data_IF_679062988385
#
_entry.id   IF_679062988385
#
_cell.length_a   1.000
_cell.length_b   1.000
_cell.length_c   1.000
_cell.angle_alpha   90.00
_cell.angle_beta   90.00
_cell.angle_gamma   90.00
#
_symmetry.space_group_name_H-M   'P 1'
#
loop_
_entity.id
_entity.type
_entity.pdbx_description
1 polymer ?
#
# COMPACT_ATOMS: atom_id res chain seq x y z
N UNK A 1 -54.62 39.81 0.46
CA UNK A 1 -53.10 40.25 0.79
C UNK A 1 -52.49 38.84 0.80
N UNK A 2 -51.39 38.59 0.04
CA UNK A 2 -50.49 37.71 0.27
C UNK A 2 -51.25 36.18 0.36
N UNK A 3 -50.92 35.35 -1.40
CA UNK A 3 -49.80 34.66 -1.78
C UNK A 3 -49.08 33.68 -1.36
N UNK A 4 -48.92 32.70 -1.57
CA UNK A 4 -47.81 32.07 -1.59
C UNK A 4 -48.09 30.33 -1.93
N UNK A 5 -47.59 29.92 -3.25
CA UNK A 5 -47.44 28.48 -3.32
C UNK A 5 -46.39 27.96 -2.53
N UNK A 6 -46.90 26.69 -2.23
CA UNK A 6 -45.69 25.49 -2.12
C UNK A 6 -45.91 24.55 -2.47
N UNK A 7 -45.37 24.09 -3.93
CA UNK A 7 -45.11 22.96 -4.29
C UNK A 7 -43.95 21.63 -3.80
N UNK A 8 -44.27 20.56 -3.64
CA UNK A 8 -43.06 20.20 -2.77
C UNK A 8 -42.99 18.69 -2.95
N UNK A 9 -43.38 18.14 -3.41
CA UNK A 9 -42.45 16.41 -3.57
C UNK A 9 -43.37 15.33 -2.59
N UNK A 10 -44.30 15.08 -3.07
CA UNK A 10 -44.96 13.52 -2.33
C UNK A 10 -43.71 12.49 -2.91
N UNK A 11 -43.08 11.97 -1.65
CA UNK A 11 -42.93 10.55 -1.93
C UNK A 11 -43.88 9.66 -1.94
N UNK A 12 -43.57 8.75 -3.26
CA UNK A 12 -45.03 7.87 -3.59
C UNK A 12 -44.75 6.88 -2.69
N UNK A 13 -45.48 6.79 -1.26
CA UNK A 13 -45.08 5.55 -0.20
C UNK A 13 -45.59 4.36 -1.28
N UNK A 14 -45.20 3.27 -1.33
CA UNK A 14 -45.27 1.86 -2.05
C UNK A 14 -46.60 1.60 -0.26
N UNK A 15 -48.16 1.78 -0.61
CA UNK A 15 -48.50 1.08 0.38
C UNK A 15 -48.91 -0.34 -0.10
N UNK A 16 -48.08 -1.09 0.28
CA UNK A 16 -48.72 -2.80 0.64
C UNK A 16 -49.90 -2.92 1.38
N UNK A 17 -50.74 -3.56 1.12
CA UNK A 17 -51.81 -4.11 1.10
C UNK A 17 -52.32 -4.92 2.10
N UNK A 18 -52.21 -5.31 3.19
CA UNK A 18 -53.42 -6.32 4.06
C UNK A 18 -54.63 -6.00 3.45
N UNK A 19 -55.55 -6.81 2.45
CA UNK A 19 -56.16 -7.91 3.44
C UNK A 19 -56.90 -9.15 2.82
N UNK A 20 -56.10 -10.89 2.85
CA UNK A 20 -56.93 -11.75 2.71
C UNK A 20 -56.16 -12.64 3.11
N UNK A 21 -56.20 -12.93 4.23
CA UNK A 21 -55.18 -13.76 5.20
C UNK A 21 -55.75 -14.90 5.71
N UNK A 22 -55.76 -15.94 4.63
CA UNK A 22 -55.86 -17.03 5.25
C UNK A 22 -55.01 -18.15 4.02
N UNK A 23 -55.13 -17.82 2.92
CA UNK A 23 -54.29 -18.41 1.24
C UNK A 23 -53.44 -17.54 0.50
N UNK A 24 -53.55 -16.43 1.12
CA UNK A 24 -52.39 -15.49 0.71
C UNK A 24 -50.86 -15.81 1.51
N UNK A 25 -51.28 -15.94 2.94
CA UNK A 25 -50.49 -16.31 3.93
C UNK A 25 -49.42 -17.22 3.25
N UNK A 26 -49.20 -18.51 3.05
CA UNK A 26 -48.40 -19.40 2.43
C UNK A 26 -47.61 -18.49 0.92
N UNK A 27 -48.75 -17.73 0.44
CA UNK A 27 -48.04 -17.39 -0.62
C UNK A 27 -47.15 -16.56 -0.71
N UNK A 28 -47.88 -15.55 0.12
CA UNK A 28 -46.94 -14.58 1.16
C UNK A 28 -45.36 -14.63 1.43
N UNK A 29 -45.37 -15.74 2.72
CA UNK A 29 -44.50 -16.37 2.36
C UNK A 29 -44.04 -17.24 1.94
N UNK A 30 -44.16 -17.66 0.80
CA UNK A 30 -42.86 -18.35 -0.33
C UNK A 30 -42.74 -17.06 -1.08
N UNK A 31 -43.21 -16.00 -1.44
CA UNK A 31 -42.44 -14.95 -1.86
C UNK A 31 -41.61 -14.32 -1.56
N UNK A 32 -41.94 -13.69 -0.05
CA UNK A 32 -40.33 -13.31 0.75
C UNK A 32 -39.28 -14.15 1.00
N UNK A 33 -39.55 -15.35 1.02
CA UNK A 33 -38.56 -16.23 1.21
C UNK A 33 -37.77 -16.27 -0.19
N UNK A 34 -38.44 -16.42 -1.31
CA UNK A 34 -38.13 -16.20 -2.85
C UNK A 34 -36.95 -14.96 -2.96
N UNK A 35 -37.80 -13.94 -2.25
CA UNK A 35 -37.08 -12.38 -2.63
C UNK A 35 -35.40 -12.66 -1.13
N UNK A 36 -36.04 -13.17 -0.24
CA UNK A 36 -34.92 -13.31 0.41
C UNK A 36 -33.36 -14.13 -0.27
N UNK A 37 -34.02 -15.06 -0.98
CA UNK A 37 -33.43 -16.11 -1.30
C UNK A 37 -32.44 -15.38 -2.47
N UNK A 38 -33.32 -14.81 -3.03
CA UNK A 38 -32.92 -13.91 -4.43
C UNK A 38 -31.44 -12.75 -4.38
N UNK A 39 -31.93 -11.73 -3.16
CA UNK A 39 -30.90 -11.13 -2.27
C UNK A 39 -29.68 -11.56 -2.23
N UNK A 40 -29.50 -13.15 -1.13
CA UNK A 40 -28.44 -13.49 -0.81
C UNK A 40 -27.95 -14.41 -2.09
N UNK A 41 -28.43 -15.03 -2.65
CA UNK A 41 -27.40 -14.80 -4.14
C UNK A 41 -27.00 -13.85 -4.97
N UNK A 42 -28.07 -12.63 -4.94
CA UNK A 42 -27.35 -11.61 -5.73
C UNK A 42 -25.82 -10.99 -4.86
N UNK A 43 -26.48 -10.89 -3.89
CA UNK A 43 -25.24 -10.79 -2.72
C UNK A 43 -23.86 -11.52 -3.10
N UNK A 44 -23.82 -12.61 -3.40
CA UNK A 44 -23.01 -13.47 -3.37
C UNK A 44 -22.31 -13.27 -4.93
N UNK A 45 -22.72 -12.57 -5.65
CA UNK A 45 -22.06 -12.44 -6.82
C UNK A 45 -21.09 -11.19 -6.82
N UNK A 46 -19.73 -11.35 -6.83
CA UNK A 46 -18.64 -11.06 -7.04
C UNK A 46 -17.84 -10.81 -8.37
N UNK A 47 -17.89 -9.81 -8.65
CA UNK A 47 -16.65 -9.09 -9.83
C UNK A 47 -15.33 -9.15 -9.57
N UNK A 48 -14.87 -9.82 -10.21
CA UNK A 48 -13.00 -9.98 -9.92
C UNK A 48 -12.42 -9.50 -11.28
N UNK A 49 -11.66 -8.26 -11.50
CA UNK A 49 -10.86 -7.63 -12.59
C UNK A 49 -9.61 -8.73 -12.82
N UNK A 50 -8.93 -8.46 -13.87
CA UNK A 50 -7.93 -8.96 -14.75
C UNK A 50 -7.08 -8.88 -13.97
N UNK A 51 -7.07 -7.99 -13.32
CA UNK A 51 -5.65 -7.26 -12.64
C UNK A 51 -5.24 -7.69 -11.40
N UNK A 52 -6.30 -8.07 -10.88
CA UNK A 52 -6.60 -9.10 -9.19
C UNK A 52 -6.67 -10.60 -9.65
N UNK A 53 -6.16 -11.16 -8.29
CA UNK A 53 -6.22 -12.81 -8.28
C UNK A 53 -7.05 -12.99 -6.55
N UNK A 54 -8.39 -13.60 -6.57
CA UNK A 54 -9.22 -13.42 -6.06
C UNK A 54 -8.91 -15.23 -5.07
N UNK A 55 -8.40 -14.95 -3.48
CA UNK A 55 -8.49 -15.66 -2.75
C UNK A 55 -9.25 -16.37 -2.24
N UNK A 56 -10.12 -17.11 -2.20
CA UNK A 56 -11.43 -17.69 -1.55
C UNK A 56 -10.94 -18.51 -0.38
N UNK A 57 -11.06 -17.86 1.22
CA UNK A 57 -11.31 -18.97 2.06
C UNK A 57 -12.81 -19.01 2.74
N UNK A 58 -12.63 -20.02 3.17
CA UNK A 58 -14.27 -20.75 3.67
C UNK A 58 -14.08 -21.56 4.80
N UNK A 59 -14.62 -20.74 6.40
CA UNK A 59 -14.48 -20.88 7.65
C UNK A 59 -13.04 -20.96 8.00
N UNK A 60 -11.97 -20.12 7.31
CA UNK A 60 -10.83 -20.40 7.29
C UNK A 60 -9.46 -20.99 7.03
N UNK A 61 -10.57 -22.15 5.74
CA UNK A 61 -9.05 -22.96 5.41
C UNK A 61 -9.10 -22.37 4.01
N UNK A 62 -8.48 -22.10 3.26
CA UNK A 62 -8.00 -22.00 1.77
C UNK A 62 -8.29 -22.90 0.72
N UNK A 63 -9.79 -22.72 -0.12
CA UNK A 63 -10.13 -23.76 -1.27
C UNK A 63 -9.05 -23.55 -1.92
N UNK A 64 -8.77 -22.13 -2.47
CA UNK A 64 -7.74 -22.03 -3.68
C UNK A 64 -7.76 -20.40 -4.80
N UNK A 65 -7.11 -20.52 -5.06
CA UNK A 65 -6.71 -19.09 -5.77
C UNK A 65 -7.39 -19.17 -7.11
N UNK A 66 -8.42 -17.99 -7.34
CA UNK A 66 -9.67 -18.56 -8.50
C UNK A 66 -9.21 -16.88 -9.14
N UNK A 67 -8.83 -17.43 -10.90
CA UNK A 67 -8.52 -16.41 -11.43
C UNK A 67 -10.02 -15.08 -11.88
N UNK A 68 -9.43 -14.82 -12.60
CA UNK A 68 -10.48 -13.51 -12.87
C UNK A 68 -12.04 -14.02 -13.15
N UNK A 69 -12.97 -13.32 -13.64
CA UNK A 69 -14.47 -13.58 -13.94
C UNK A 69 -15.40 -12.99 -12.97
N UNK A 70 -16.29 -13.40 -13.30
CA UNK A 70 -17.49 -13.46 -12.42
C UNK A 70 -18.14 -14.52 -11.42
N UNK A 71 -17.59 -14.01 -9.97
CA UNK A 71 -17.26 -15.54 -9.45
C UNK A 71 -18.42 -15.62 -7.93
N UNK A 72 -19.31 -16.24 -7.57
CA UNK A 72 -19.99 -16.74 -7.10
C UNK A 72 -19.50 -17.23 -5.88
N UNK A 73 -19.33 -16.26 -4.59
CA UNK A 73 -18.89 -16.93 -3.15
C UNK A 73 -20.53 -16.71 -2.45
N UNK A 74 -20.46 -18.06 -1.33
CA UNK A 74 -21.69 -17.65 -0.24
C UNK A 74 -21.08 -16.99 0.41
N UNK A 75 -22.51 -15.56 1.01
CA UNK A 75 -21.95 -14.77 1.43
C UNK A 75 -21.44 -14.90 3.13
N UNK A 76 -22.07 -16.42 3.40
CA UNK A 76 -21.87 -16.26 4.95
C UNK A 76 -20.54 -16.84 5.25
N UNK A 77 -20.13 -17.85 4.35
CA UNK A 77 -18.82 -18.99 4.92
C UNK A 77 -17.81 -18.44 4.14
N UNK A 78 -17.77 -17.94 2.65
CA UNK A 78 -16.57 -17.59 1.87
C UNK A 78 -16.39 -15.91 2.29
N UNK A 79 -14.94 -15.88 2.93
CA UNK A 79 -14.44 -14.49 2.66
C UNK A 79 -13.62 -14.50 1.50
N UNK A 80 -13.12 -13.52 0.51
CA UNK A 80 -12.60 -13.31 -0.48
C UNK A 80 -11.63 -12.68 -0.42
N UNK A 81 -10.29 -12.35 -0.57
CA UNK A 81 -9.37 -11.16 -0.31
C UNK A 81 -8.47 -11.25 -2.10
N UNK A 82 -9.02 -9.86 -2.53
CA UNK A 82 -8.28 -9.44 -3.90
C UNK A 82 -6.81 -9.79 -3.34
N UNK A 83 -5.90 -9.68 -4.44
CA UNK A 83 -4.43 -9.94 -4.20
C UNK A 83 -4.31 -9.32 -5.57
N UNK A 84 -3.83 -8.40 -5.55
CA UNK A 84 -2.82 -7.43 -6.86
C UNK A 84 -1.80 -8.16 -8.02
N UNK A 85 -2.56 -8.44 -8.89
CA UNK A 85 -1.48 -9.02 -9.94
C UNK A 85 -0.39 -8.00 -10.68
N UNK A 86 0.77 -8.02 -10.34
CA UNK A 86 1.52 -7.37 -10.49
C UNK A 86 2.73 -6.73 -9.49
N UNK A 87 3.60 -5.58 -10.41
CA UNK A 87 4.52 -4.96 -9.42
C UNK A 87 3.91 -3.55 -9.21
N UNK A 88 4.25 -3.16 -8.29
CA UNK A 88 3.82 -1.52 -8.20
C UNK A 88 4.87 -1.02 -7.29
N UNK A 89 4.95 0.35 -7.05
CA UNK A 89 6.40 0.93 -6.86
C UNK A 89 5.96 1.44 -5.59
N UNK A 90 6.77 1.43 -4.42
CA UNK A 90 6.78 1.74 -3.28
C UNK A 90 7.53 2.59 -2.85
N UNK A 91 7.55 3.76 -2.29
CA UNK A 91 8.65 4.89 -2.25
C UNK A 91 8.60 4.68 -0.72
N UNK A 92 10.26 4.64 0.07
CA UNK A 92 10.40 4.28 1.09
C UNK A 92 11.08 5.35 1.74
N UNK A 93 10.73 6.35 2.73
CA UNK A 93 11.57 7.44 3.26
C UNK A 93 12.37 6.89 4.47
N UNK A 94 13.30 6.55 4.75
CA UNK A 94 13.53 6.53 5.91
C UNK A 94 15.29 7.27 6.43
N UNK A 95 15.39 7.42 7.95
CA UNK A 95 16.01 8.26 8.57
C UNK A 95 17.29 6.40 8.86
N UNK A 96 18.47 6.64 8.66
CA UNK A 96 19.71 5.64 9.06
C UNK A 96 21.11 6.22 9.48
N UNK A 97 21.50 5.62 10.51
CA UNK A 97 23.11 5.77 11.12
C UNK A 97 24.28 5.13 10.16
N UNK A 98 24.61 5.28 9.05
CA UNK A 98 26.10 4.09 8.49
C UNK A 98 27.14 4.00 9.74
N UNK A 99 27.64 3.16 9.24
CA UNK A 99 29.25 2.31 10.05
C UNK A 99 29.63 3.61 10.75
N UNK A 100 30.06 4.80 10.03
CA UNK A 100 30.80 5.58 10.56
C UNK A 100 30.60 6.47 11.26
N UNK A 101 29.04 6.57 11.77
CA UNK A 101 28.08 7.05 12.57
C UNK A 101 27.47 8.27 12.07
N UNK A 102 27.74 8.59 10.73
CA UNK A 102 27.01 9.40 10.01
C UNK A 102 25.21 9.38 10.05
N UNK A 103 24.27 10.50 10.63
CA UNK A 103 23.11 10.02 10.29
C UNK A 103 22.53 10.41 8.73
N UNK A 104 21.79 9.92 7.71
CA UNK A 104 21.38 10.24 6.38
C UNK A 104 20.10 10.24 6.40
N UNK A 105 19.08 10.84 5.76
CA UNK A 105 18.21 10.70 4.96
C UNK A 105 18.41 10.24 3.65
N UNK A 106 17.52 8.49 3.48
CA UNK A 106 17.60 7.95 2.39
C UNK A 106 16.13 7.56 1.82
N UNK A 107 15.88 8.35 0.47
CA UNK A 107 15.19 7.96 -0.62
C UNK A 107 15.48 6.42 -1.11
N UNK A 108 14.50 5.18 -1.03
CA UNK A 108 14.42 4.30 -1.99
C UNK A 108 13.00 4.01 -2.81
N UNK A 109 13.28 3.45 -3.93
CA UNK A 109 11.90 2.79 -4.55
C UNK A 109 12.31 1.66 -4.49
N UNK A 110 11.21 0.89 -3.86
CA UNK A 110 11.23 -0.64 -3.98
C UNK A 110 9.75 -1.16 -5.22
N UNK A 111 10.10 -1.80 -6.12
CA UNK A 111 8.96 -2.36 -6.98
C UNK A 111 8.89 -4.20 -6.50
N UNK A 112 7.49 -4.21 -5.40
CA UNK A 112 7.23 -5.10 -5.19
C UNK A 112 5.55 -5.63 -5.67
N UNK A 113 5.55 -6.69 -5.56
CA UNK A 113 4.39 -7.37 -6.42
C UNK A 113 4.05 -9.16 -4.97
N UNK A 114 2.93 -9.01 -5.34
CA UNK A 114 2.24 -10.40 -4.64
C UNK A 114 2.64 -11.46 -5.31
N UNK A 115 4.19 -12.68 -5.16
CA UNK A 115 4.52 -13.72 -5.31
C UNK A 115 3.44 -14.80 -4.67
N UNK A 116 3.12 -15.35 -4.08
CA UNK A 116 1.97 -15.89 -3.12
C UNK A 116 0.87 -15.44 -2.61
N UNK A 117 0.19 -15.55 -3.61
CA UNK A 117 -1.16 -15.07 -3.11
C UNK A 117 -2.09 -15.76 -1.93
N UNK A 118 -1.82 -17.00 -1.96
CA UNK A 118 -2.33 -18.22 -0.91
C UNK A 118 -1.79 -17.64 0.82
N UNK A 119 -0.24 -16.95 0.82
CA UNK A 119 0.41 -16.33 1.48
C UNK A 119 0.06 -15.12 2.28
N UNK A 120 -0.05 -14.50 1.02
CA UNK A 120 -0.53 -13.04 0.83
C UNK A 120 -1.69 -12.80 1.65
N UNK A 121 -2.98 -13.35 1.15
CA UNK A 121 -4.18 -13.76 1.89
C UNK A 121 -4.12 -13.82 3.63
N UNK A 122 -2.98 -14.60 3.93
CA UNK A 122 -2.91 -15.20 5.42
C UNK A 122 -2.22 -14.30 6.63
N UNK A 123 -0.95 -13.46 5.69
CA UNK A 123 -0.32 -12.81 6.53
C UNK A 123 -0.98 -11.92 7.65
N UNK A 124 -1.78 -10.75 7.36
CA UNK A 124 -2.25 -9.51 8.12
C UNK A 124 -3.68 -9.16 7.26
N UNK A 125 -4.52 -8.14 7.74
CA UNK A 125 -5.74 -7.46 6.88
C UNK A 125 -4.51 -6.45 6.02
N UNK A 126 -3.00 -5.65 5.67
CA UNK A 126 -2.58 -5.13 5.01
C UNK A 126 -1.27 -5.59 4.69
N UNK A 127 -1.03 -6.49 3.93
CA UNK A 127 0.12 -7.27 3.93
C UNK A 127 1.49 -6.62 3.21
N UNK A 128 0.61 -5.82 2.10
CA UNK A 128 1.64 -4.79 1.25
C UNK A 128 2.55 -3.47 2.79
N UNK A 129 1.42 -3.09 3.06
CA UNK A 129 1.80 -2.40 3.88
C UNK A 129 3.17 -2.61 4.98
N UNK A 130 2.47 -4.07 5.62
CA UNK A 130 3.41 -4.46 6.43
C UNK A 130 5.09 -5.26 5.75
N UNK A 131 4.69 -5.59 4.40
CA UNK A 131 5.97 -5.45 3.87
C UNK A 131 6.87 -4.32 3.51
N UNK A 132 6.28 -3.53 3.44
CA UNK A 132 6.80 -2.02 3.08
C UNK A 132 7.45 -1.62 4.21
N UNK A 133 6.95 -2.01 5.81
CA UNK A 133 7.53 -1.89 7.05
C UNK A 133 8.54 -2.38 7.24
N UNK A 134 8.59 -3.42 6.97
CA UNK A 134 9.69 -4.48 7.02
C UNK A 134 11.12 -4.34 6.21
N UNK A 135 10.64 -4.06 4.49
CA UNK A 135 11.71 -3.57 3.61
C UNK A 135 12.71 -2.25 4.29
N UNK A 136 11.80 -1.36 5.02
CA UNK A 136 12.13 0.23 5.80
C UNK A 136 13.31 -0.44 6.72
N UNK A 137 13.08 -1.57 7.65
CA UNK A 137 14.17 -2.54 8.18
C UNK A 137 15.06 -3.01 7.88
N UNK A 138 14.90 -3.78 6.90
CA UNK A 138 15.91 -4.28 6.32
C UNK A 138 16.99 -3.18 5.47
N UNK A 139 16.52 -2.48 4.68
CA UNK A 139 17.10 -1.31 4.01
C UNK A 139 18.05 -0.34 5.02
N UNK A 140 17.17 0.01 6.25
CA UNK A 140 17.92 0.64 7.60
C UNK A 140 19.43 -0.17 7.85
N UNK A 141 18.98 -1.92 7.98
CA UNK A 141 20.25 -2.60 8.73
C UNK A 141 21.61 -2.71 7.44
N UNK A 142 21.23 -2.59 6.29
CA UNK A 142 22.22 -2.49 4.63
C UNK A 142 22.72 -1.24 4.91
N UNK A 143 22.27 0.20 5.57
CA UNK A 143 22.82 1.11 5.11
C UNK A 143 23.58 1.16 6.38
N UNK A 144 23.61 0.53 7.44
CA UNK A 144 24.09 0.46 8.43
C UNK A 144 25.95 -0.61 8.71
N UNK A 145 25.46 -1.09 8.02
CA UNK A 145 26.34 -2.54 7.69
C UNK A 145 27.57 -1.74 6.71
N UNK A 146 27.49 -0.12 5.71
CA UNK A 146 27.96 0.12 4.57
C UNK A 146 28.40 1.88 5.43
N UNK A 147 29.79 1.91 4.93
CA UNK A 147 30.05 3.06 5.10
C UNK A 147 29.76 4.05 4.24
N UNK A 148 30.14 5.82 4.48
CA UNK A 148 29.04 6.55 3.60
C UNK A 148 29.82 6.84 2.28
N UNK A 149 31.16 6.30 2.09
CA UNK A 149 31.85 6.61 0.96
C UNK A 149 31.43 5.35 0.13
N UNK A 150 30.41 4.19 0.51
CA UNK A 150 30.03 3.78 -0.33
C UNK A 150 28.93 3.83 -1.10
N UNK A 151 27.75 4.30 -0.07
CA UNK A 151 26.61 4.67 -0.29
C UNK A 151 26.08 5.26 -2.40
N UNK A 152 27.21 5.95 -2.66
CA UNK A 152 26.96 6.99 -3.92
C UNK A 152 27.21 5.52 -4.76
N UNK A 153 28.02 4.18 -4.45
CA UNK A 153 27.81 2.80 -5.50
C UNK A 153 26.92 2.25 -5.11
N UNK A 154 25.88 2.15 -4.22
CA UNK A 154 24.74 1.84 -4.37
C UNK A 154 23.84 2.43 -4.77
N UNK A 155 23.92 3.67 -5.22
CA UNK A 155 23.25 4.85 -5.68
C UNK A 155 22.79 4.32 -7.42
N UNK A 156 24.21 4.18 -7.95
CA UNK A 156 24.21 3.93 -9.19
C UNK A 156 24.38 2.45 -9.47
N UNK A 157 24.52 1.78 -8.66
CA UNK A 157 23.73 0.10 -9.10
C UNK A 157 22.61 0.08 -8.39
N UNK A 158 21.66 0.25 -9.54
CA UNK A 158 20.59 -0.10 -9.45
C UNK A 158 20.10 -1.61 -9.05
N UNK A 159 20.63 -2.17 -9.37
CA UNK A 159 20.09 -3.85 -9.56
C UNK A 159 21.14 -4.30 -8.54
N UNK A 160 21.54 -3.83 -7.38
CA UNK A 160 22.32 -4.81 -6.02
C UNK A 160 21.48 -5.98 -5.71
N UNK A 161 22.16 -7.02 -6.16
CA UNK A 161 21.13 -8.64 -6.38
C UNK A 161 21.70 -8.93 -4.69
N UNK A 162 22.55 -8.44 -3.78
CA UNK A 162 22.67 -8.92 -2.26
C UNK A 162 21.48 -7.96 -1.85
N UNK A 163 21.31 -6.76 -2.00
CA UNK A 163 20.28 -5.48 -1.22
C UNK A 163 19.11 -6.55 -1.48
N UNK A 164 18.40 -6.70 -2.74
CA UNK A 164 17.38 -7.03 -3.15
C UNK A 164 16.67 -8.63 -2.18
N UNK A 165 18.37 -9.30 -2.31
CA UNK A 165 18.32 -10.84 -1.33
C UNK A 165 17.77 -10.39 -0.36
N UNK A 166 18.55 -9.39 0.98
CA UNK A 166 18.38 -9.29 2.01
C UNK A 166 16.76 -8.92 2.55
N UNK A 167 16.17 -8.12 1.26
CA UNK A 167 14.86 -7.62 1.42
C UNK A 167 14.09 -8.52 1.12
N UNK A 168 14.47 -9.52 0.41
CA UNK A 168 13.33 -10.91 0.15
C UNK A 168 13.62 -11.75 1.16
N UNK A 169 14.20 -12.10 2.16
CA UNK A 169 14.33 -12.98 2.93
C UNK A 169 13.83 -12.20 4.05
N UNK A 170 13.97 -10.90 4.64
CA UNK A 170 12.84 -10.22 5.51
C UNK A 170 11.41 -10.65 4.66
N UNK A 171 11.19 -10.15 3.36
CA UNK A 171 9.47 -9.49 3.21
C UNK A 171 8.97 -10.92 2.79
N UNK A 172 9.84 -12.43 2.54
CA UNK A 172 9.16 -13.42 2.61
C UNK A 172 7.86 -14.00 3.49
N UNK A 173 7.61 -13.98 4.96
CA UNK A 173 6.79 -14.51 4.85
C UNK A 173 5.00 -13.99 5.19
N UNK A 174 5.75 -12.23 4.05
CA UNK A 174 3.93 -11.41 4.03
C UNK A 174 3.65 -12.08 2.59
N UNK A 175 4.47 -13.03 1.38
CA UNK A 175 4.04 -13.10 0.83
C UNK A 175 4.07 -12.39 -0.55
N UNK A 176 5.09 -11.38 -0.39
CA UNK A 176 5.54 -10.38 -1.07
C UNK A 176 6.99 -10.39 -1.38
N UNK A 177 7.40 -10.47 -3.30
CA UNK A 177 8.04 -9.99 -3.42
C UNK A 177 8.93 -9.02 -3.99
N UNK A 178 9.92 -8.08 -3.83
CA UNK A 178 10.77 -7.20 -4.20
C UNK A 178 11.40 -7.69 -5.54
N UNK A 179 10.99 -7.43 -7.00
CA UNK A 179 11.87 -7.58 -7.96
C UNK A 179 13.11 -6.44 -8.19
N UNK A 180 13.08 -5.28 -7.54
CA UNK A 180 13.87 -4.23 -7.69
C UNK A 180 13.72 -3.47 -6.53
N UNK A 181 14.99 -2.95 -5.64
CA UNK A 181 15.42 -2.14 -4.52
C UNK A 181 16.27 -1.10 -5.40
N UNK A 182 15.87 0.13 -5.06
CA UNK A 182 16.75 1.21 -5.82
C UNK A 182 17.37 2.39 -4.58
N UNK A 183 18.02 2.56 -4.20
CA UNK A 183 18.46 3.94 -3.82
C UNK A 183 18.21 5.28 -4.67
N UNK A 184 17.39 5.98 -4.64
CA UNK A 184 17.20 7.20 -5.47
C UNK A 184 17.89 8.38 -5.02
N UNK A 185 17.68 8.74 -3.74
CA UNK A 185 18.82 9.76 -2.98
C UNK A 185 19.18 9.71 -1.63
N UNK A 186 20.45 10.34 -1.35
CA UNK A 186 20.70 10.48 0.16
C UNK A 186 21.18 11.62 0.64
N UNK A 187 20.51 12.35 1.30
CA UNK A 187 20.64 13.34 1.99
C UNK A 187 21.30 13.53 3.31
N UNK A 188 22.23 13.66 3.61
CA UNK A 188 23.49 13.88 4.70
C UNK A 188 22.37 15.49 5.36
N UNK A 189 21.98 15.26 6.34
CA UNK A 189 21.44 16.94 7.36
C UNK A 189 22.92 17.36 7.60
N UNK A 190 23.38 18.13 7.01
CA UNK A 190 24.51 19.09 7.56
C UNK A 190 24.01 19.81 8.75
N UNK A 191 24.64 19.39 9.41
CA UNK A 191 24.75 20.09 10.40
C UNK A 191 25.30 21.95 10.86
N UNK A 192 24.38 22.34 10.28
CA UNK A 192 24.70 23.75 10.24
C UNK A 192 25.13 24.51 11.31
N UNK A 193 26.28 24.78 11.27
CA UNK A 193 27.69 25.14 12.44
C UNK A 193 29.07 24.89 12.89
N UNK A 194 28.90 24.38 12.04
CA UNK A 194 30.77 24.42 11.58
C UNK A 194 30.77 25.97 10.66
N UNK A 195 31.47 26.73 11.59
CA UNK A 195 31.85 28.37 11.03
C UNK A 195 32.73 27.52 9.39
N UNK A 196 32.94 27.37 8.36
CA UNK A 196 33.41 26.88 7.44
C UNK A 196 34.71 27.87 7.35
N UNK A 197 35.94 27.82 7.90
CA UNK A 197 37.11 29.17 8.14
C UNK A 197 37.45 29.30 6.68
N UNK A 198 36.82 30.53 6.64
CA UNK A 198 37.04 31.38 5.54
C UNK A 198 38.40 31.58 5.25
N UNK A 199 39.42 30.98 4.81
CA UNK A 199 40.86 30.86 4.26
C UNK A 199 40.86 32.35 3.61
N UNK A 200 41.59 32.96 3.99
CA UNK A 200 41.26 34.70 4.21
C UNK A 200 41.61 34.76 2.62
N UNK A 201 40.48 36.22 2.30
CA UNK A 201 41.16 37.15 1.29
C UNK A 201 42.48 37.55 1.77
N UNK A 202 43.84 37.63 0.67
CA UNK A 202 44.34 38.70 1.12
C UNK A 202 44.12 39.77 1.64
N UNK A 203 44.56 40.33 2.65
CA UNK A 203 44.26 42.06 2.77
C UNK A 203 44.84 42.88 2.13
N UNK A 204 44.54 43.37 1.22
CA UNK A 204 45.36 44.69 0.44
C UNK A 204 45.56 46.00 0.85
N UNK A 205 46.50 45.70 2.10
CA UNK A 205 47.09 47.19 2.43
C UNK A 205 47.03 48.36 1.95
N UNK A 206 46.61 49.64 2.50
CA UNK A 206 47.33 50.65 1.31
C UNK A 206 48.86 50.94 0.85
N UNK A 207 48.91 51.07 0.58
CA UNK A 207 50.59 51.45 -0.37
C UNK A 207 50.38 52.93 -0.03
N UNK A 208 51.15 53.44 0.89
CA UNK A 208 51.93 54.56 0.95
C UNK A 208 53.09 54.74 0.25
N UNK A 209 52.59 55.73 -0.78
CA UNK A 209 53.32 56.81 -1.53
C UNK A 209 54.53 57.17 -0.31
N UNK A 210 55.78 57.49 -0.89
CA UNK A 210 57.02 58.24 -0.15
C UNK A 210 56.67 59.55 -1.14
N UNK A 211 57.35 60.40 0.07
CA UNK A 211 57.28 61.84 -0.56
C UNK A 211 58.79 62.14 -1.26
N UNK A 212 59.09 62.93 -2.42
CA UNK A 212 60.36 63.15 -2.71
C UNK A 212 60.66 64.92 -1.93
#
# INVERSE_FOLDING_TARGET
MVESEHTGGGVREVAVGQDSGFLTAPLASLVVLGLLVAVVVLSGVRRVETSERLVVRRFGRTIGVRGPGLRFLLPFADTGVRVPKGVHPYDIWLKATTRDGVSVRVKALAMMGADDPVMYASATDSPSSAAQAIAEVALRDVIADRDLADLPSLMANRDDADLVRRVNEAIRPWGVAADLVSITDAMVPVRAGLPLCRCGAPATGPRRAAPR
#
